data_IF_970848274743
#
_entry.id   IF_970848274743
#
_cell.length_a   1.000
_cell.length_b   1.000
_cell.length_c   1.000
_cell.angle_alpha   90.00
_cell.angle_beta   90.00
_cell.angle_gamma   90.00
#
_symmetry.space_group_name_H-M   'P 1'
#
loop_
_entity.id
_entity.type
_entity.pdbx_description
1 polymer ?
#
# COMPACT_ATOMS: atom_id res chain seq x y z
N UNK A 1 -12.05 5.22 16.35
CA UNK A 1 -11.98 4.07 14.63
C UNK A 1 -10.83 4.73 14.15
N UNK A 2 -10.15 5.96 13.79
CA UNK A 2 -9.45 6.32 12.84
C UNK A 2 -7.98 5.08 13.01
N UNK A 3 -7.85 4.97 14.45
CA UNK A 3 -6.44 4.03 14.92
C UNK A 3 -6.61 2.65 15.12
N UNK A 4 -7.89 1.90 15.39
CA UNK A 4 -8.54 0.73 14.90
C UNK A 4 -8.37 0.24 13.52
N UNK A 5 -9.06 1.74 12.30
CA UNK A 5 -8.73 0.94 11.31
C UNK A 5 -7.13 1.04 10.76
N UNK A 6 -6.50 1.88 11.28
CA UNK A 6 -4.78 1.91 11.08
C UNK A 6 -4.38 0.60 11.21
N UNK A 7 -4.59 0.39 12.55
CA UNK A 7 -3.84 -1.13 13.03
C UNK A 7 -4.46 -2.18 12.02
N UNK A 8 -5.60 -2.27 11.91
CA UNK A 8 -6.31 -3.47 11.50
C UNK A 8 -5.32 -3.71 9.32
N UNK A 9 -5.09 -2.65 9.28
CA UNK A 9 -4.70 -2.39 7.65
C UNK A 9 -3.09 -2.42 7.93
N UNK A 10 -2.22 -2.52 9.18
CA UNK A 10 -0.98 -3.04 9.63
C UNK A 10 -0.94 -4.40 9.51
N UNK A 11 -1.94 -4.56 10.39
CA UNK A 11 -1.87 -6.41 10.64
C UNK A 11 -2.04 -6.60 9.08
N UNK A 12 -3.26 -6.72 8.30
CA UNK A 12 -3.29 -7.36 6.76
C UNK A 12 -2.10 -7.02 6.35
N UNK A 13 -1.65 -5.68 5.92
CA UNK A 13 -0.08 -5.51 5.59
C UNK A 13 1.09 -6.76 5.46
N UNK A 14 0.83 -6.20 6.74
CA UNK A 14 1.96 -7.58 7.50
C UNK A 14 2.11 -8.77 7.38
N UNK A 15 0.67 -9.34 7.01
CA UNK A 15 0.27 -10.58 6.82
C UNK A 15 0.41 -10.72 5.27
N UNK A 16 0.05 -9.79 4.68
CA UNK A 16 0.38 -9.54 2.95
C UNK A 16 2.50 -9.92 2.63
N UNK A 17 2.76 -9.38 3.62
CA UNK A 17 4.55 -9.42 3.53
C UNK A 17 4.92 -10.90 3.81
N UNK A 18 4.34 -11.18 5.19
CA UNK A 18 4.65 -12.99 5.58
C UNK A 18 4.54 -13.77 4.75
N UNK A 19 2.92 -13.90 4.44
CA UNK A 19 2.05 -14.66 3.98
C UNK A 19 2.31 -14.67 2.38
N UNK A 20 2.81 -14.27 2.12
CA UNK A 20 3.01 -13.44 -0.09
C UNK A 20 2.31 -14.85 -0.35
N UNK A 21 2.91 -15.87 -0.59
CA UNK A 21 2.75 -17.24 -0.69
C UNK A 21 0.91 -17.08 -0.98
N UNK A 22 0.70 -17.48 0.11
CA UNK A 22 -0.96 -17.42 0.28
C UNK A 22 -1.43 -16.04 -0.48
N UNK A 23 -1.37 -14.75 -0.68
CA UNK A 23 -1.93 -14.18 -1.62
C UNK A 23 -1.58 -14.92 -3.11
N UNK A 24 -0.50 -15.34 -3.13
CA UNK A 24 -0.17 -15.26 -4.77
C UNK A 24 -1.53 -16.66 -5.23
N UNK A 25 -1.44 -17.60 -4.38
CA UNK A 25 -2.14 -18.79 -4.21
C UNK A 25 -3.44 -18.13 -4.40
N UNK A 26 -3.96 -17.55 -3.88
CA UNK A 26 -5.68 -16.63 -3.76
C UNK A 26 -5.66 -15.82 -4.94
N UNK A 27 -4.63 -15.07 -5.18
CA UNK A 27 -5.22 -14.24 -6.03
C UNK A 27 -4.61 -14.18 -7.65
N UNK A 28 -3.28 -15.16 -7.36
CA UNK A 28 -2.79 -15.50 -8.23
C UNK A 28 -1.60 -14.66 -9.29
N UNK A 29 -0.82 -14.81 -10.09
CA UNK A 29 0.23 -13.97 -10.76
C UNK A 29 -0.03 -12.77 -11.78
N UNK A 30 0.79 -11.65 -11.69
CA UNK A 30 0.62 -10.89 -12.20
C UNK A 30 1.79 -10.49 -13.53
N UNK A 31 1.39 -10.87 -14.39
CA UNK A 31 1.99 -10.87 -15.70
C UNK A 31 2.61 -9.24 -15.71
N UNK A 32 2.13 -8.29 -15.46
CA UNK A 32 3.10 -6.76 -15.18
C UNK A 32 4.03 -6.73 -14.54
N UNK A 33 4.13 -7.75 -13.29
CA UNK A 33 4.89 -7.79 -12.67
C UNK A 33 5.92 -8.86 -12.65
N UNK A 34 5.78 -9.72 -13.90
CA UNK A 34 6.55 -10.83 -14.16
C UNK A 34 7.56 -10.22 -14.94
N UNK A 35 6.63 -9.40 -16.28
CA UNK A 35 7.32 -8.76 -17.21
C UNK A 35 8.03 -7.63 -16.57
N UNK A 36 8.03 -6.45 -15.50
CA UNK A 36 8.54 -5.79 -15.59
C UNK A 36 9.49 -5.68 -14.51
N UNK A 37 9.42 -6.76 -13.36
CA UNK A 37 10.49 -6.97 -12.30
C UNK A 37 11.75 -7.96 -12.80
N UNK A 38 10.72 -9.34 -13.17
CA UNK A 38 11.49 -10.57 -13.68
C UNK A 38 10.76 -11.23 -13.33
N UNK A 39 11.55 -12.67 -13.26
CA UNK A 39 10.93 -13.88 -12.67
C UNK A 39 10.72 -14.06 -11.27
N UNK A 40 9.52 -14.13 -10.98
CA UNK A 40 8.83 -14.00 -9.41
C UNK A 40 8.77 -12.22 -8.81
N UNK A 41 8.63 -11.46 -9.49
CA UNK A 41 8.30 -9.95 -9.66
C UNK A 41 7.19 -10.26 -8.96
N UNK A 42 5.84 -11.00 -9.57
CA UNK A 42 4.45 -10.76 -8.50
C UNK A 42 4.45 -10.96 -6.87
N UNK A 43 5.51 -12.00 -6.77
CA UNK A 43 5.61 -11.89 -4.70
C UNK A 43 6.08 -11.05 -4.63
N UNK A 44 7.36 -10.04 -4.95
CA UNK A 44 7.91 -8.93 -4.80
C UNK A 44 6.70 -7.89 -4.66
N UNK A 45 5.74 -7.74 -5.36
CA UNK A 45 4.69 -6.74 -5.86
C UNK A 45 3.79 -7.09 -4.83
N UNK A 46 3.20 -7.98 -4.56
CA UNK A 46 2.60 -8.49 -2.78
C UNK A 46 3.20 -7.93 -1.69
N UNK A 47 4.73 -8.22 -1.67
CA UNK A 47 5.40 -7.85 -0.42
C UNK A 47 5.60 -6.30 -0.44
N UNK A 48 5.15 -5.72 -1.84
CA UNK A 48 5.83 -4.22 -1.54
C UNK A 48 4.79 -3.12 -1.10
N UNK A 49 3.46 -3.91 -2.32
CA UNK A 49 2.00 -3.77 -1.37
C UNK A 49 1.60 -3.40 -0.05
N UNK A 50 1.87 -4.75 0.57
CA UNK A 50 1.80 -5.00 1.87
C UNK A 50 2.71 -3.80 3.07
N UNK A 51 3.97 -3.52 2.48
CA UNK A 51 4.85 -2.14 3.33
C UNK A 51 3.88 -1.20 2.47
N UNK A 52 3.87 -0.71 1.20
CA UNK A 52 3.04 0.35 1.54
C UNK A 52 1.50 0.89 2.06
N UNK A 53 1.02 -0.34 2.74
CA UNK A 53 -0.72 -0.45 3.08
C UNK A 53 0.10 0.47 4.80
N UNK A 54 0.96 -0.61 5.21
CA UNK A 54 2.36 -0.18 6.60
C UNK A 54 2.22 1.01 6.53
N UNK A 55 2.76 1.71 5.72
CA UNK A 55 3.34 3.09 5.81
C UNK A 55 2.86 4.16 5.53
N UNK A 56 1.49 3.83 4.56
CA UNK A 56 0.11 4.74 4.21
C UNK A 56 -0.60 4.77 5.42
N UNK A 57 -0.69 3.67 6.18
CA UNK A 57 -1.13 3.18 7.93
C UNK A 57 -1.08 4.13 8.70
N UNK A 58 0.34 4.12 9.15
CA UNK A 58 0.90 5.05 10.02
C UNK A 58 0.97 6.57 9.45
N UNK A 59 1.25 6.75 8.49
CA UNK A 59 0.70 8.18 7.85
C UNK A 59 -0.61 8.68 8.43
N UNK A 60 -1.40 8.01 8.16
CA UNK A 60 -3.01 8.05 8.18
C UNK A 60 -3.06 8.39 9.53
N UNK A 61 -2.61 7.21 10.63
CA UNK A 61 -2.81 7.75 12.12
C UNK A 61 -2.21 9.22 12.82
N UNK A 62 -0.62 9.24 12.38
CA UNK A 62 -0.09 10.50 12.19
C UNK A 62 -0.88 11.85 11.89
N UNK A 63 -1.62 11.86 10.94
CA UNK A 63 -1.94 12.99 10.35
C UNK A 63 -1.39 13.44 9.20
N UNK A 64 -0.18 12.67 9.11
CA UNK A 64 1.12 13.07 7.88
C UNK A 64 0.29 13.29 6.45
N UNK A 65 -0.21 12.05 6.42
CA UNK A 65 -1.13 11.71 5.36
C UNK A 65 -2.06 12.53 4.37
N UNK A 66 -2.65 13.36 5.32
CA UNK A 66 -3.29 14.81 5.06
C UNK A 66 -2.54 15.69 4.19
N UNK A 67 -1.26 16.33 5.52
CA UNK A 67 -0.37 16.92 4.79
C UNK A 67 -0.07 16.90 3.78
N UNK A 68 0.65 15.72 3.44
CA UNK A 68 1.33 15.00 1.98
C UNK A 68 0.14 15.37 1.12
N UNK A 69 -1.04 14.81 1.14
CA UNK A 69 -2.15 14.99 -0.29
C UNK A 69 -1.84 16.45 -0.49
N UNK A 70 -2.34 17.04 0.33
CA UNK A 70 -2.37 18.72 0.19
C UNK A 70 -1.06 19.43 0.10
N UNK A 71 -0.17 19.06 0.22
CA UNK A 71 1.17 19.46 -0.74
C UNK A 71 1.57 19.60 -1.70
N UNK A 72 1.26 17.98 -2.21
CA UNK A 72 1.46 17.43 -3.63
C UNK A 72 0.16 17.95 -4.63
N UNK A 73 -1.12 17.91 -4.50
CA UNK A 73 -2.18 17.63 -4.81
C UNK A 73 -2.47 19.32 -4.71
N UNK A 74 -2.21 20.15 -3.49
CA UNK A 74 -3.28 21.36 -3.08
C UNK A 74 -3.11 22.68 -4.43
N UNK A 75 -1.99 22.35 -5.23
CA UNK A 75 -1.95 22.89 -6.89
C UNK A 75 -2.92 22.46 -7.71
N UNK A 76 -3.50 21.28 -7.60
CA UNK A 76 -4.64 21.34 -8.61
C UNK A 76 -6.05 21.53 -8.57
N UNK A 77 -6.21 21.72 -6.93
CA UNK A 77 -7.36 22.31 -6.31
C UNK A 77 -7.41 23.90 -6.10
N UNK A 78 -6.22 24.46 -6.02
CA UNK A 78 -6.20 25.89 -6.11
C UNK A 78 -6.71 26.77 -7.06
N UNK A 79 -6.84 25.72 -7.94
CA UNK A 79 -7.52 26.59 -9.08
C UNK A 79 -8.94 26.42 -9.59
N UNK A 80 -9.17 25.62 -8.88
CA UNK A 80 -10.91 25.50 -8.86
C UNK A 80 -11.77 26.46 -7.45
N UNK A 81 -10.95 27.48 -7.27
CA UNK A 81 -11.43 28.43 -6.09
C UNK A 81 -11.18 29.49 -7.25
#
# INVERSE_FOLDING_TARGET
MKYFIGVFVILVGSLMVIRTDWFVANFGHSDWAEAKIGSGGTYLLYKVLGIIFIILSLMGMTGMLGEVIFSVFGRLFSGLA
#
